data_IF_483969220120
#
_entry.id   IF_483969220120
#
_cell.length_a   1.000
_cell.length_b   1.000
_cell.length_c   1.000
_cell.angle_alpha   90.00
_cell.angle_beta   90.00
_cell.angle_gamma   90.00
#
_symmetry.space_group_name_H-M   'P 1'
#
loop_
_entity.id
_entity.type
_entity.pdbx_description
1 polymer ?
#
# COMPACT_ATOMS: atom_id res chain seq x y z
N UNK A 1 -12.53 -24.62 -7.90
CA UNK A 1 -13.28 -25.96 -7.27
C UNK A 1 -14.84 -26.48 -7.82
N UNK A 2 -15.59 -25.68 -7.70
CA UNK A 2 -16.83 -25.93 -8.21
C UNK A 2 -17.50 -26.10 -9.46
N UNK A 3 -16.38 -25.16 -10.23
CA UNK A 3 -16.30 -25.38 -11.97
C UNK A 3 -15.77 -26.45 -12.22
N UNK A 4 -15.08 -26.68 -12.15
CA UNK A 4 -13.86 -27.96 -11.97
C UNK A 4 -14.76 -28.89 -12.17
N UNK A 5 -15.45 -29.57 -10.65
CA UNK A 5 -16.06 -30.52 -10.75
C UNK A 5 -17.75 -30.32 -11.53
N UNK A 6 -18.45 -29.40 -11.70
CA UNK A 6 -19.56 -29.13 -12.61
C UNK A 6 -18.84 -29.53 -14.58
N UNK A 7 -17.64 -28.80 -14.61
CA UNK A 7 -17.24 -29.35 -16.09
C UNK A 7 -15.66 -29.32 -16.10
N UNK A 8 -14.85 -30.51 -16.30
CA UNK A 8 -13.49 -30.49 -16.11
C UNK A 8 -12.73 -29.99 -17.50
N UNK A 9 -13.46 -30.16 -18.62
CA UNK A 9 -13.07 -29.64 -19.98
C UNK A 9 -12.83 -27.82 -19.97
N UNK A 10 -13.49 -27.23 -19.19
CA UNK A 10 -13.54 -25.73 -18.79
C UNK A 10 -12.13 -25.41 -18.48
N UNK A 11 -11.48 -24.47 -18.86
CA UNK A 11 -9.86 -23.57 -18.87
C UNK A 11 -10.46 -22.82 -17.89
N UNK A 12 -9.98 -22.76 -16.31
CA UNK A 12 -9.77 -22.02 -15.47
C UNK A 12 -8.73 -21.27 -15.49
N UNK A 13 -8.84 -19.80 -15.70
CA UNK A 13 -7.81 -19.36 -15.42
C UNK A 13 -8.13 -17.90 -14.31
N UNK A 14 -6.72 -17.91 -13.63
CA UNK A 14 -7.12 -16.60 -12.28
C UNK A 14 -6.48 -15.82 -12.47
N UNK A 15 -7.24 -14.56 -12.42
CA UNK A 15 -6.22 -13.17 -12.53
C UNK A 15 -6.11 -13.01 -10.97
N UNK A 16 -5.00 -12.49 -10.87
CA UNK A 16 -4.39 -11.84 -9.84
C UNK A 16 -4.04 -13.29 -8.65
N UNK A 17 -2.86 -13.30 -8.86
CA UNK A 17 -2.18 -14.31 -7.99
C UNK A 17 -2.31 -14.76 -6.53
N UNK A 18 -3.06 -15.47 -6.30
CA UNK A 18 -3.28 -15.59 -4.53
C UNK A 18 -2.37 -15.61 -3.51
N UNK A 19 -1.51 -14.55 -3.63
CA UNK A 19 -0.28 -14.17 -2.51
C UNK A 19 -0.01 -14.94 -0.96
N UNK A 20 -0.94 -15.74 -0.98
CA UNK A 20 -1.21 -17.05 0.52
C UNK A 20 0.30 -17.35 0.43
N UNK A 21 0.24 -18.10 -0.53
CA UNK A 21 1.61 -18.41 -1.08
C UNK A 21 2.51 -18.09 -0.45
N UNK A 22 2.59 -16.77 -0.28
CA UNK A 22 4.02 -16.21 0.47
C UNK A 22 4.36 -16.87 1.83
N UNK A 23 2.92 -17.01 2.63
CA UNK A 23 3.09 -17.31 4.25
C UNK A 23 2.67 -18.70 4.59
N UNK A 24 2.15 -19.70 3.42
CA UNK A 24 1.37 -20.58 3.13
C UNK A 24 2.08 -21.30 2.20
N UNK A 25 3.42 -22.26 2.31
CA UNK A 25 3.49 -22.00 0.64
C UNK A 25 2.75 -23.81 -0.09
N UNK A 26 2.46 -24.57 0.67
CA UNK A 26 1.69 -25.66 0.38
C UNK A 26 0.22 -24.90 -0.30
N UNK A 27 -0.18 -23.94 0.06
CA UNK A 27 -1.35 -23.21 -0.96
C UNK A 27 -0.83 -22.87 -2.66
N UNK A 28 0.06 -23.33 -2.59
CA UNK A 28 0.39 -23.21 -4.36
C UNK A 28 0.00 -24.53 -4.93
N UNK A 29 1.00 -26.10 -4.57
CA UNK A 29 0.41 -26.94 -4.98
C UNK A 29 -1.43 -27.02 -5.16
N UNK A 30 -1.53 -26.60 -3.73
CA UNK A 30 -2.95 -27.10 -3.80
C UNK A 30 -4.28 -26.04 -4.69
N UNK A 31 -3.54 -25.51 -5.53
CA UNK A 31 -4.73 -25.16 -6.65
C UNK A 31 -4.54 -25.53 -8.04
N UNK A 32 -3.39 -26.49 -8.12
CA UNK A 32 -3.37 -27.29 -8.78
C UNK A 32 -4.79 -28.22 -9.59
N UNK A 33 -5.23 -28.95 -9.28
CA UNK A 33 -6.36 -29.80 -9.18
C UNK A 33 -7.72 -28.47 -9.86
N UNK A 34 -7.35 -27.55 -9.57
CA UNK A 34 -8.74 -26.62 -10.00
C UNK A 34 -8.66 -25.45 -10.52
N UNK A 35 -7.02 -24.92 -10.55
CA UNK A 35 -6.67 -23.76 -11.74
C UNK A 35 -5.56 -24.17 -12.57
N UNK A 36 -5.77 -24.08 -13.99
CA UNK A 36 -5.06 -24.26 -15.20
C UNK A 36 -4.23 -23.40 -15.32
N UNK A 37 -3.92 -22.06 -15.20
CA UNK A 37 -3.57 -20.98 -15.26
C UNK A 37 -3.51 -19.90 -14.38
N UNK A 38 -2.38 -19.06 -13.89
CA UNK A 38 -2.72 -17.84 -13.46
C UNK A 38 -2.17 -16.76 -14.18
N UNK A 39 -2.86 -15.35 -13.82
CA UNK A 39 -2.30 -13.85 -15.15
C UNK A 39 -1.73 -13.00 -13.14
N UNK A 40 -0.78 -13.40 -13.45
CA UNK A 40 0.17 -12.88 -12.11
C UNK A 40 0.27 -11.22 -12.22
N UNK A 41 0.64 -10.33 -11.14
CA UNK A 41 0.40 -9.07 -11.51
C UNK A 41 1.57 -8.80 -11.02
N UNK A 42 2.62 -9.14 -10.23
CA UNK A 42 4.28 -9.02 -9.53
C UNK A 42 4.92 -10.26 -10.74
N UNK A 43 6.05 -9.27 -11.27
CA UNK A 43 7.15 -10.28 -12.25
C UNK A 43 7.19 -11.77 -11.07
N UNK A 44 7.73 -11.61 -10.21
CA UNK A 44 8.25 -12.36 -9.21
C UNK A 44 7.12 -13.11 -8.56
N UNK A 45 6.38 -13.24 -8.92
CA UNK A 45 4.83 -14.36 -8.62
C UNK A 45 5.34 -15.75 -9.55
N UNK A 46 5.50 -15.49 -11.13
CA UNK A 46 5.49 -16.34 -11.84
C UNK A 46 6.86 -17.46 -11.02
N UNK A 47 8.04 -16.88 -10.88
CA UNK A 47 9.47 -17.52 -10.47
C UNK A 47 8.45 -18.74 -9.01
N UNK A 48 7.87 -17.66 -8.44
CA UNK A 48 7.44 -18.52 -7.21
C UNK A 48 6.41 -19.13 -7.15
N UNK A 49 5.78 -19.40 -8.08
CA UNK A 49 4.66 -20.20 -8.70
C UNK A 49 5.42 -21.56 -8.64
N UNK A 50 6.24 -21.61 -9.67
CA UNK A 50 6.74 -22.62 -10.34
C UNK A 50 8.06 -23.28 -9.22
N UNK A 51 8.20 -22.24 -8.01
CA UNK A 51 9.24 -22.89 -7.54
C UNK A 51 8.67 -23.68 -6.37
N UNK A 52 7.19 -23.64 -6.06
CA UNK A 52 6.30 -23.84 -4.69
C UNK A 52 5.64 -25.39 -5.30
N UNK A 53 5.77 -25.49 -7.04
CA UNK A 53 4.52 -26.09 -7.56
C UNK A 53 3.49 -26.33 -7.67
N UNK A 54 3.34 -25.11 -7.79
CA UNK A 54 1.57 -23.85 -8.10
C UNK A 54 1.78 -24.40 -10.13
N UNK A 55 0.40 -23.77 -10.09
CA UNK A 55 -0.14 -23.96 -11.54
C UNK A 55 0.71 -23.08 -12.44
N UNK A 56 0.95 -22.86 -13.65
CA UNK A 56 1.64 -21.88 -14.34
C UNK A 56 1.46 -20.57 -14.30
N UNK A 57 2.27 -19.53 -14.73
CA UNK A 57 1.61 -18.33 -14.68
C UNK A 57 2.25 -17.25 -15.80
N UNK A 58 1.74 -16.26 -16.18
CA UNK A 58 2.19 -15.02 -17.16
C UNK A 58 1.47 -13.93 -16.44
N UNK A 59 3.26 -13.23 -16.58
CA UNK A 59 2.98 -12.20 -15.82
C UNK A 59 2.59 -11.52 -16.72
N UNK A 60 1.35 -10.48 -16.39
CA UNK A 60 0.41 -9.33 -17.20
C UNK A 60 0.61 -7.98 -16.92
N UNK A 61 1.20 -7.22 -15.70
CA UNK A 61 0.94 -6.38 -15.81
C UNK A 61 0.73 -5.64 -14.34
N UNK A 62 1.06 -5.02 -13.66
CA UNK A 62 0.26 -4.44 -12.55
C UNK A 62 -0.62 -3.13 -12.78
N UNK A 63 -1.88 -3.09 -12.81
CA UNK A 63 -2.76 -2.06 -12.93
C UNK A 63 -2.55 -0.68 -12.57
N UNK A 64 -1.48 -0.41 -11.38
CA UNK A 64 -1.05 0.62 -11.15
C UNK A 64 0.24 1.03 -11.74
N UNK A 65 0.84 0.14 -12.67
CA UNK A 65 1.82 0.74 -12.91
C UNK A 65 1.40 2.03 -14.85
N UNK A 66 -0.28 2.18 -14.51
CA UNK A 66 -0.46 2.92 -15.19
C UNK A 66 -1.75 3.96 -15.23
N UNK A 67 -1.84 3.75 -13.83
CA UNK A 67 -2.26 4.43 -12.81
C UNK A 67 -2.13 6.33 -13.25
N UNK A 68 -3.31 6.95 -13.61
CA UNK A 68 -2.94 8.54 -14.31
C UNK A 68 -2.67 9.40 -12.80
N UNK A 69 -3.07 8.80 -11.61
CA UNK A 69 -2.79 9.65 -10.76
C UNK A 69 -1.48 9.37 -9.84
N UNK A 70 -1.43 8.07 -10.15
CA UNK A 70 0.38 7.87 -9.69
C UNK A 70 1.62 8.00 -11.12
N UNK A 71 1.26 8.52 -12.15
CA UNK A 71 2.22 8.78 -12.87
C UNK A 71 1.96 10.42 -12.53
N UNK A 72 1.00 10.93 -12.66
CA UNK A 72 0.80 12.20 -12.14
C UNK A 72 1.97 12.78 -10.99
N UNK A 73 1.62 11.80 -9.71
CA UNK A 73 2.54 12.06 -8.76
C UNK A 73 3.91 11.63 -8.57
N UNK A 74 4.39 10.52 -9.67
CA UNK A 74 5.91 10.19 -9.84
C UNK A 74 6.25 11.21 -10.82
N UNK A 75 5.64 12.47 -11.68
CA UNK A 75 6.22 13.50 -12.05
C UNK A 75 6.46 14.57 -11.38
N UNK A 76 5.16 15.11 -10.57
CA UNK A 76 5.97 16.10 -9.13
C UNK A 76 6.85 15.34 -8.67
N UNK A 77 7.04 14.18 -7.98
CA UNK A 77 8.01 13.63 -7.35
C UNK A 77 9.59 14.00 -7.78
N UNK A 78 9.63 13.87 -9.13
CA UNK A 78 10.96 13.54 -10.03
C UNK A 78 11.38 15.30 -10.15
N UNK A 79 10.65 16.01 -10.09
CA UNK A 79 10.89 17.80 -9.59
C UNK A 79 12.10 18.24 -8.70
N UNK A 80 12.65 19.16 -8.77
CA UNK A 80 13.77 19.04 -8.13
C UNK A 80 13.52 19.80 -6.41
N UNK A 81 14.00 19.53 -5.22
CA UNK A 81 13.14 19.64 -3.86
C UNK A 81 13.82 20.31 -3.32
N UNK A 82 13.30 21.26 -2.55
CA UNK A 82 14.06 22.13 -1.59
C UNK A 82 14.67 21.09 -0.33
N UNK A 83 15.66 21.06 -0.05
CA UNK A 83 16.63 20.28 0.75
C UNK A 83 17.33 21.34 2.06
N UNK A 84 16.70 22.25 2.36
CA UNK A 84 16.76 23.43 3.09
C UNK A 84 16.49 22.82 4.19
N UNK A 85 17.05 23.48 5.81
CA UNK A 85 16.85 22.57 6.63
C UNK A 85 15.51 23.55 7.72
N UNK A 86 15.04 24.23 7.08
CA UNK A 86 13.84 25.13 7.49
C UNK A 86 12.98 24.63 6.53
N UNK A 87 13.36 24.30 5.47
CA UNK A 87 11.83 23.44 4.64
C UNK A 87 10.66 23.16 5.37
N UNK A 88 9.33 23.47 5.10
CA UNK A 88 8.65 22.61 6.00
C UNK A 88 7.86 21.12 5.28
N UNK A 89 8.50 19.97 5.45
CA UNK A 89 8.51 18.64 5.63
C UNK A 89 7.40 18.38 5.25
N UNK A 90 6.59 17.70 3.81
CA UNK A 90 5.19 17.48 4.33
C UNK A 90 5.59 15.66 4.37
N UNK A 91 4.98 14.94 5.32
CA UNK A 91 4.86 13.37 5.67
C UNK A 91 3.75 13.06 5.39
N UNK A 92 3.80 12.00 4.74
CA UNK A 92 2.16 11.32 4.40
C UNK A 92 2.09 10.68 6.23
N UNK A 93 0.73 10.31 6.81
CA UNK A 93 0.36 9.38 7.91
C UNK A 93 -0.33 8.31 6.90
N UNK A 94 0.17 7.19 6.73
CA UNK A 94 -1.53 6.33 6.00
C UNK A 94 -1.39 4.81 7.31
N UNK A 95 -2.33 5.22 8.36
CA UNK A 95 -2.33 4.45 9.27
C UNK A 95 -3.09 2.61 8.76
N UNK A 96 -3.07 2.91 7.66
CA UNK A 96 -4.14 1.81 6.85
C UNK A 96 -5.12 1.95 6.80
N UNK A 97 -6.06 0.85 6.09
CA UNK A 97 -7.39 0.91 5.11
C UNK A 97 -8.75 0.21 6.58
N UNK A 98 -7.63 -0.49 7.32
CA UNK A 98 -9.01 -1.21 8.08
C UNK A 98 -8.86 -0.86 9.65
N UNK A 99 -9.88 -0.76 10.25
CA UNK A 99 -9.78 -0.14 11.58
C UNK A 99 -8.85 -0.97 12.69
N UNK A 100 -8.05 -1.99 12.32
CA UNK A 100 -7.57 -3.07 13.63
C UNK A 100 -5.78 -2.00 13.02
N UNK A 101 -5.68 -1.92 11.89
CA UNK A 101 -4.22 -1.41 11.48
C UNK A 101 -4.52 0.37 12.04
N UNK A 102 -5.45 0.67 11.90
CA UNK A 102 -5.45 2.21 12.59
C UNK A 102 -5.65 2.06 13.88
N UNK A 103 -6.06 1.25 14.84
CA UNK A 103 -5.73 1.37 16.14
C UNK A 103 -4.45 1.31 16.87
N UNK A 104 -3.77 0.36 15.77
CA UNK A 104 -2.48 -0.14 16.13
C UNK A 104 -1.25 0.78 15.60
N UNK A 105 -1.23 1.66 14.83
CA UNK A 105 -1.05 2.20 14.01
C UNK A 105 -0.55 4.02 14.36
N UNK A 106 -1.46 4.35 14.51
CA UNK A 106 -2.12 5.71 14.39
C UNK A 106 -1.12 6.44 15.59
N UNK A 107 -1.11 5.36 17.47
CA UNK A 107 -0.51 6.10 18.52
C UNK A 107 1.02 6.21 17.98
N UNK A 108 1.17 4.67 18.13
CA UNK A 108 2.95 5.48 17.26
C UNK A 108 3.14 6.38 16.34
N UNK A 109 2.94 6.05 15.27
CA UNK A 109 2.93 7.77 14.00
C UNK A 109 2.62 9.00 14.97
N UNK A 110 1.44 9.13 15.81
CA UNK A 110 1.75 10.19 16.96
C UNK A 110 2.86 10.27 17.64
N UNK A 111 3.54 9.43 18.22
CA UNK A 111 4.47 9.68 18.77
C UNK A 111 5.97 10.11 18.03
N UNK A 112 5.86 9.12 16.70
CA UNK A 112 7.35 9.47 15.67
C UNK A 112 7.11 11.08 15.14
N UNK A 113 5.68 11.53 15.10
CA UNK A 113 5.31 12.96 14.75
C UNK A 113 5.94 13.77 15.58
N UNK A 114 5.67 13.61 16.94
CA UNK A 114 6.25 14.51 18.10
C UNK A 114 8.08 14.52 18.29
N UNK A 115 8.69 13.00 18.27
CA UNK A 115 9.52 12.59 18.05
C UNK A 115 10.40 13.82 17.24
N UNK A 116 9.98 13.71 15.67
CA UNK A 116 10.39 14.85 14.95
C UNK A 116 10.69 16.10 15.24
N UNK A 117 9.00 16.07 15.47
CA UNK A 117 8.92 18.22 16.04
C UNK A 117 10.26 18.39 17.18
N UNK A 118 10.30 17.60 18.51
CA UNK A 118 10.61 18.00 19.05
C UNK A 118 12.47 17.95 19.02
N UNK A 119 12.91 17.14 17.49
CA UNK A 119 14.09 17.27 16.92
C UNK A 119 14.43 18.65 15.96
N UNK A 120 13.41 19.72 16.15
CA UNK A 120 13.01 20.82 15.53
C UNK A 120 13.20 20.91 13.97
N UNK A 121 12.09 19.41 13.79
CA UNK A 121 11.62 19.55 12.49
C UNK A 121 10.62 20.30 11.75
N UNK A 122 9.96 21.09 10.74
CA UNK A 122 8.67 21.34 10.56
C UNK A 122 8.55 20.58 9.50
N UNK A 123 7.07 19.98 9.83
CA UNK A 123 6.13 18.71 9.41
C UNK A 123 4.82 20.04 8.83
N UNK A 124 4.58 19.36 7.29
CA UNK A 124 2.41 19.36 7.46
C UNK A 124 2.40 17.89 7.11
N UNK A 125 1.44 17.49 7.95
CA UNK A 125 1.06 16.30 8.28
C UNK A 125 -0.35 15.87 7.30
N UNK A 126 0.42 15.24 6.01
CA UNK A 126 -1.28 15.04 5.36
C UNK A 126 -1.85 13.26 5.87
N UNK A 127 -3.20 13.01 5.69
CA UNK A 127 -3.78 11.41 5.74
C UNK A 127 -4.54 11.35 5.44
N UNK A 128 -4.41 10.66 3.88
CA UNK A 128 -5.03 10.45 3.50
C UNK A 128 -5.98 8.99 3.75
N UNK A 129 -7.04 8.34 3.78
CA UNK A 129 -7.76 7.76 4.22
C UNK A 129 -9.02 6.78 3.63
N UNK A 130 -9.91 5.77 4.22
CA UNK A 130 -10.64 5.59 3.34
C UNK A 130 -12.25 5.73 4.06
N UNK A 131 -12.96 5.86 3.93
CA UNK A 131 -14.38 6.89 4.20
C UNK A 131 -14.83 5.99 5.68
N UNK A 132 -14.96 4.69 5.21
CA UNK A 132 -15.29 3.82 6.42
C UNK A 132 -14.14 3.61 7.81
N UNK A 133 -13.13 4.20 7.82
CA UNK A 133 -11.93 4.07 8.86
C UNK A 133 -12.13 5.69 9.26
N UNK A 134 -12.81 6.83 8.35
CA UNK A 134 -12.10 7.88 8.51
C UNK A 134 -12.71 8.55 9.71
N UNK A 135 -13.76 8.76 10.54
CA UNK A 135 -13.95 8.83 11.97
C UNK A 135 -13.05 8.32 12.98
N UNK A 136 -13.17 6.97 13.11
CA UNK A 136 -12.05 6.32 13.89
C UNK A 136 -10.79 7.01 13.30
N UNK A 137 -10.51 7.19 12.46
CA UNK A 137 -8.67 8.20 12.17
C UNK A 137 -8.86 9.51 13.33
N UNK A 138 -10.43 10.29 12.66
CA UNK A 138 -10.32 11.81 13.37
C UNK A 138 -10.54 11.72 15.41
N UNK A 139 -10.75 10.53 15.69
CA UNK A 139 -10.91 10.31 17.03
C UNK A 139 -9.67 10.18 17.59
N UNK A 140 -8.82 9.17 16.15
CA UNK A 140 -7.64 9.34 17.54
C UNK A 140 -6.26 9.86 16.81
N UNK A 141 -6.76 11.11 16.29
CA UNK A 141 -5.68 11.74 15.71
C UNK A 141 -6.14 13.32 16.72
N UNK A 142 -7.63 13.31 17.17
CA UNK A 142 -7.46 14.75 17.80
C UNK A 142 -6.75 15.29 18.73
N UNK A 143 -6.20 14.24 19.74
CA UNK A 143 -5.44 14.94 20.64
C UNK A 143 -3.98 14.69 20.06
N UNK A 144 -3.74 14.88 18.55
CA UNK A 144 -2.39 15.19 18.24
C UNK A 144 -1.91 16.95 18.73
N UNK A 145 -0.60 17.35 18.80
CA UNK A 145 -0.64 18.49 19.18
C UNK A 145 -0.72 19.44 17.87
N UNK A 146 -0.58 18.77 16.57
CA UNK A 146 -0.60 18.95 15.41
C UNK A 146 -1.80 17.61 14.60
N UNK A 147 -2.95 18.56 14.28
CA UNK A 147 -3.46 17.74 13.60
C UNK A 147 -3.15 17.64 12.01
N UNK A 148 -3.40 16.16 11.26
CA UNK A 148 -3.12 15.68 9.75
C UNK A 148 -4.50 16.23 9.26
N UNK A 149 -4.26 17.09 8.07
CA UNK A 149 -4.76 17.26 6.84
C UNK A 149 -5.42 15.85 6.29
N UNK A 150 -6.53 15.85 6.74
CA UNK A 150 -7.65 14.47 6.07
C UNK A 150 -8.03 14.39 4.88
N UNK A 151 -7.78 13.45 4.52
CA UNK A 151 -8.30 13.11 2.70
C UNK A 151 -8.80 12.60 2.25
N UNK A 152 -10.19 12.22 2.29
CA UNK A 152 -11.01 11.42 1.66
C UNK A 152 -10.72 11.15 0.19
N UNK A 153 -10.69 12.16 -0.59
CA UNK A 153 -10.53 12.41 -1.78
C UNK A 153 -9.54 11.37 -2.38
N UNK A 154 -9.81 11.03 -4.05
CA UNK A 154 -8.42 10.36 -4.38
C UNK A 154 -8.07 11.03 -4.98
N UNK A 155 -8.19 12.10 -5.90
CA UNK A 155 -7.28 13.30 -6.85
C UNK A 155 -6.64 13.76 -5.44
N UNK A 156 -7.06 14.35 -4.51
CA UNK A 156 -6.30 15.05 -3.34
C UNK A 156 -5.29 14.14 -2.92
N UNK A 157 -5.67 12.38 -2.77
CA UNK A 157 -4.30 11.50 -2.44
C UNK A 157 -3.37 11.53 -3.15
N UNK A 158 -3.19 11.55 -4.74
CA UNK A 158 -2.26 11.95 -5.42
C UNK A 158 -1.34 13.33 -5.23
N UNK A 159 -2.16 13.94 -5.33
CA UNK A 159 -1.76 15.14 -5.48
C UNK A 159 -0.64 15.19 -3.71
N UNK A 160 -1.04 14.71 -2.38
CA UNK A 160 -0.41 14.60 -1.46
C UNK A 160 0.85 13.40 -1.67
N UNK A 161 0.44 12.43 -2.41
CA UNK A 161 1.81 12.12 -3.10
C UNK A 161 2.85 12.93 -3.86
N UNK A 162 2.30 13.36 -4.76
CA UNK A 162 2.95 14.25 -5.32
C UNK A 162 3.99 14.97 -4.90
N UNK A 163 3.41 15.58 -3.61
CA UNK A 163 3.96 16.60 -2.63
C UNK A 163 5.13 16.17 -1.56
N UNK A 164 4.93 15.02 -1.37
CA UNK A 164 5.35 14.06 0.33
C UNK A 164 6.67 13.60 0.43
N UNK A 165 7.46 14.38 1.12
CA UNK A 165 8.56 13.71 1.77
C UNK A 165 9.19 12.65 1.99
N UNK A 166 8.45 12.17 2.96
CA UNK A 166 8.30 10.58 3.38
C UNK A 166 7.09 10.26 3.85
N UNK A 167 6.63 8.82 3.66
CA UNK A 167 5.61 8.40 4.28
C UNK A 167 5.55 7.57 5.50
N UNK A 168 5.24 7.36 6.48
CA UNK A 168 4.75 6.63 7.41
C UNK A 168 3.39 5.53 6.60
N UNK A 169 3.66 4.42 6.51
CA UNK A 169 2.53 3.45 6.43
C UNK A 169 2.75 2.34 7.25
N UNK A 170 1.08 1.78 7.31
CA UNK A 170 0.87 0.22 7.26
C UNK A 170 1.11 0.07 5.70
N UNK A 171 1.46 -2.06 6.37
CA UNK A 171 1.71 -2.40 5.26
C UNK A 171 1.16 -3.13 4.37
N UNK A 172 0.91 -2.67 2.80
CA UNK A 172 -0.40 -2.85 1.80
C UNK A 172 0.10 -2.56 0.71
N UNK A 173 -1.03 -2.36 -0.31
CA UNK A 173 -1.15 -2.13 -1.46
C UNK A 173 -0.29 -0.48 -1.56
N UNK A 174 -0.97 0.38 -0.61
CA UNK A 174 0.07 1.58 -1.00
C UNK A 174 1.29 1.99 -0.39
N UNK A 175 1.87 0.36 -0.48
CA UNK A 175 4.02 0.56 -0.77
C UNK A 175 3.87 0.64 -2.06
N UNK A 176 3.00 -0.42 -2.90
CA UNK A 176 3.67 -0.07 -4.42
C UNK A 176 2.66 1.20 -5.08
N UNK A 177 1.58 1.78 -4.20
CA UNK A 177 1.13 2.87 -4.70
C UNK A 177 2.48 3.73 -4.68
N UNK A 178 2.86 4.09 -3.13
CA UNK A 178 4.16 5.22 -2.71
C UNK A 178 5.31 5.10 -3.67
N UNK A 179 5.83 3.52 -3.79
CA UNK A 179 7.07 2.96 -4.39
C UNK A 179 6.92 3.88 -6.10
N UNK A 180 5.74 3.14 -6.54
CA UNK A 180 5.68 3.88 -8.17
C UNK A 180 5.70 5.28 -8.26
N UNK A 181 5.14 5.95 -6.98
CA UNK A 181 4.92 7.19 -7.06
C UNK A 181 6.63 7.91 -6.80
N UNK A 182 7.19 7.03 -6.50
CA UNK A 182 8.50 8.09 -5.57
C UNK A 182 8.74 8.46 -4.75
N UNK A 183 8.07 7.97 -3.97
CA UNK A 183 7.88 8.67 -2.11
C UNK A 183 8.40 7.92 -1.17
N UNK A 184 10.06 8.08 -0.78
CA UNK A 184 10.40 7.19 0.15
C UNK A 184 9.30 6.88 1.46
N UNK A 185 9.43 5.87 1.67
CA UNK A 185 8.56 4.85 2.76
C UNK A 185 9.26 4.14 3.54
N UNK A 186 8.39 4.89 4.92
CA UNK A 186 8.88 3.25 6.28
C UNK A 186 7.31 2.72 6.41
N UNK A 187 7.74 1.38 6.45
CA UNK A 187 6.18 0.34 6.30
C UNK A 187 6.38 -0.31 7.29
N UNK A 188 5.10 0.36 8.43
CA UNK A 188 5.15 -0.26 9.91
C UNK A 188 4.11 -1.41 9.41
N UNK A 189 4.30 -2.48 10.54
CA UNK A 189 3.35 -3.08 10.94
C UNK A 189 3.61 -3.68 12.43
N UNK A 190 2.20 -3.71 13.24
CA UNK A 190 2.19 -4.00 14.44
C UNK A 190 1.79 -4.96 15.10
N UNK A 191 2.24 -6.31 15.39
CA UNK A 191 1.65 -7.51 15.76
C UNK A 191 0.74 -7.03 17.59
N UNK A 192 0.03 -8.10 17.69
CA UNK A 192 0.07 -8.41 19.13
C UNK A 192 0.89 -7.95 20.44
#
# INVERSE_FOLDING_TARGET
KKVRAADPTIPIVHYVCPSVWAWRPGRAPAMKPYVDHILCILPFEVKELARLGGPPGTYVGHRLAHDPGIISAAGAQAQPRDLSADHVKTLLVLPGSRRGEVRRLVGPFGETVSILRARGHRLRLLLPTVPHVADLVRSSVASWDEKPEIILDAERKWQAFGKADAALIASGTVSLELALAGVPMISCYRLD
#
